data_IF_825332914608
#
_entry.id   IF_825332914608
#
_cell.length_a   1.000
_cell.length_b   1.000
_cell.length_c   1.000
_cell.angle_alpha   90.00
_cell.angle_beta   90.00
_cell.angle_gamma   90.00
#
_symmetry.space_group_name_H-M   'P 1'
#
loop_
_entity.id
_entity.type
_entity.pdbx_description
1 polymer ?
#
# COMPACT_ATOMS: atom_id res chain seq x y z
N UNK A 1 0.58 20.58 9.47
CA UNK A 1 -0.62 21.40 8.53
C UNK A 1 -1.69 20.47 8.78
N UNK A 2 -1.98 19.04 8.40
CA UNK A 2 -3.05 18.30 8.54
C UNK A 2 -3.32 18.12 10.11
N UNK A 3 -2.73 17.69 11.06
CA UNK A 3 -2.84 17.73 12.36
C UNK A 3 -3.48 18.92 13.16
N UNK A 4 -3.39 20.14 12.19
CA UNK A 4 -3.30 21.42 12.97
C UNK A 4 -5.45 21.71 12.68
N UNK A 5 -5.79 21.09 11.12
CA UNK A 5 -6.92 20.96 11.02
C UNK A 5 -8.06 19.98 11.83
N UNK A 6 -9.03 20.13 11.88
CA UNK A 6 -10.27 19.28 12.70
C UNK A 6 -10.25 18.01 11.40
N UNK A 7 -10.89 16.78 12.02
CA UNK A 7 -10.62 15.89 10.66
C UNK A 7 -12.14 15.80 9.86
N UNK A 8 -13.31 17.17 10.63
CA UNK A 8 -14.68 17.36 9.80
C UNK A 8 -14.26 18.10 8.22
N UNK A 9 -13.09 18.90 8.67
CA UNK A 9 -12.47 19.84 7.24
C UNK A 9 -12.01 18.84 6.04
N UNK A 10 -12.04 17.63 6.39
CA UNK A 10 -10.95 16.73 5.26
C UNK A 10 -11.96 15.69 4.90
N UNK A 11 -13.74 16.33 4.92
CA UNK A 11 -15.07 15.17 4.69
C UNK A 11 -15.57 15.20 3.01
N UNK A 12 -14.97 16.08 2.29
CA UNK A 12 -15.37 16.44 1.09
C UNK A 12 -14.24 17.17 0.01
N UNK A 13 -14.17 17.65 -1.27
CA UNK A 13 -13.65 18.25 -1.98
C UNK A 13 -12.04 18.12 -2.34
N UNK A 14 -11.21 19.00 -1.96
CA UNK A 14 -10.07 19.00 -2.34
C UNK A 14 -9.49 18.22 -0.88
N UNK A 15 -9.46 19.00 0.16
CA UNK A 15 -9.29 18.31 1.44
C UNK A 15 -9.41 17.58 1.30
N UNK A 16 -10.33 16.56 1.27
CA UNK A 16 -10.75 14.92 0.56
C UNK A 16 -9.52 14.42 0.30
N UNK A 17 -9.42 14.54 -0.60
CA UNK A 17 -8.39 13.99 -2.25
C UNK A 17 -6.81 14.22 -1.08
N UNK A 18 -6.56 15.45 -0.41
CA UNK A 18 -5.39 15.95 -0.07
C UNK A 18 -4.93 14.46 1.17
N UNK A 19 -5.97 14.74 1.96
CA UNK A 19 -5.98 13.79 3.13
C UNK A 19 -5.62 12.37 2.91
N UNK A 20 -6.39 11.91 1.94
CA UNK A 20 -6.74 10.49 1.15
C UNK A 20 -5.31 9.91 0.82
N UNK A 21 -4.56 10.67 0.07
CA UNK A 21 -2.84 10.46 -0.30
C UNK A 21 -1.89 11.45 0.46
N UNK A 22 -2.12 11.98 1.04
CA UNK A 22 -0.64 12.31 1.90
C UNK A 22 -0.99 11.23 3.02
N UNK A 23 -1.80 10.43 3.80
CA UNK A 23 -2.27 9.94 4.70
C UNK A 23 -1.36 8.84 4.62
N UNK A 24 -1.34 7.64 3.25
CA UNK A 24 -0.11 6.50 3.57
C UNK A 24 1.14 7.25 3.35
N UNK A 25 1.28 8.33 2.98
CA UNK A 25 3.06 9.06 3.19
C UNK A 25 3.41 9.03 4.92
N UNK A 26 2.35 9.66 5.14
CA UNK A 26 2.39 10.36 6.90
C UNK A 26 2.35 9.09 7.45
N UNK A 27 1.93 7.56 7.36
CA UNK A 27 1.43 6.79 8.47
C UNK A 27 3.02 5.93 8.04
N UNK A 28 3.42 5.43 6.51
CA UNK A 28 4.41 5.09 6.54
C UNK A 28 5.97 6.18 7.24
N UNK A 29 5.75 7.21 6.81
CA UNK A 29 7.03 7.93 7.93
C UNK A 29 6.83 7.69 8.87
N UNK A 30 5.75 7.67 9.74
CA UNK A 30 5.41 7.15 11.19
C UNK A 30 6.02 5.90 11.85
N UNK A 31 5.48 4.66 10.91
CA UNK A 31 6.04 3.73 10.67
C UNK A 31 7.63 3.89 10.76
N UNK A 32 8.26 4.46 9.86
CA UNK A 32 9.80 4.19 9.55
C UNK A 32 10.83 4.67 11.08
N UNK A 33 9.93 6.14 11.36
CA UNK A 33 10.61 6.80 12.31
C UNK A 33 9.88 6.46 14.21
N UNK A 34 9.12 5.08 14.05
CA UNK A 34 8.07 4.83 15.15
C UNK A 34 7.95 5.35 16.13
N UNK A 35 6.91 6.28 15.58
CA UNK A 35 6.49 7.52 16.70
C UNK A 35 4.80 7.24 16.18
N UNK A 36 4.32 7.39 17.00
CA UNK A 36 2.52 7.20 17.36
C UNK A 36 2.27 8.34 16.06
N UNK A 37 1.08 8.04 15.81
CA UNK A 37 0.65 8.98 14.70
C UNK A 37 -1.06 9.49 14.50
N UNK A 38 -1.59 10.58 15.06
CA UNK A 38 -3.00 10.73 15.45
C UNK A 38 -3.79 10.33 14.36
N UNK A 39 -3.27 10.08 13.03
CA UNK A 39 -4.45 9.18 12.43
C UNK A 39 -4.85 7.56 12.99
N UNK A 40 -3.59 6.99 14.03
CA UNK A 40 -4.58 5.60 14.72
C UNK A 40 -5.99 6.08 15.63
N UNK A 41 -6.16 7.35 15.38
CA UNK A 41 -7.71 7.90 16.52
C UNK A 41 -8.77 7.92 15.87
N UNK A 42 -9.64 7.47 16.23
CA UNK A 42 -10.94 7.02 15.63
C UNK A 42 -11.59 8.15 14.84
N UNK A 43 -11.61 9.12 15.28
CA UNK A 43 -11.92 10.28 14.66
C UNK A 43 -11.33 10.99 13.54
N UNK A 44 -10.20 10.61 13.27
CA UNK A 44 -9.33 10.11 11.98
C UNK A 44 -9.75 9.47 11.14
N UNK A 45 -10.15 8.00 11.47
CA UNK A 45 -10.48 6.88 10.59
C UNK A 45 -12.18 7.30 10.51
N UNK A 46 -12.82 7.98 11.06
CA UNK A 46 -14.36 7.72 10.99
C UNK A 46 -14.32 9.02 10.13
N UNK A 47 -14.06 10.41 10.67
CA UNK A 47 -14.93 11.46 10.32
C UNK A 47 -14.39 12.12 9.07
N UNK A 48 -13.01 11.87 8.82
CA UNK A 48 -12.88 12.44 7.29
C UNK A 48 -13.42 10.87 5.90
N UNK A 49 -14.25 10.32 6.40
CA UNK A 49 -14.77 9.15 5.09
C UNK A 49 -16.72 9.11 5.90
N UNK A 50 -16.79 9.99 7.11
CA UNK A 50 -18.21 9.89 7.03
C UNK A 50 -19.63 10.46 5.91
N UNK A 51 -19.24 10.88 4.61
CA UNK A 51 -19.94 11.03 3.68
C UNK A 51 -19.56 9.93 2.66
N UNK A 52 -18.70 9.48 2.74
CA UNK A 52 -17.93 8.43 1.44
C UNK A 52 -18.04 7.16 2.24
N UNK A 53 -17.79 6.16 1.25
CA UNK A 53 -17.09 4.82 1.71
C UNK A 53 -15.96 4.97 1.56
N UNK A 54 -14.89 4.22 2.25
CA UNK A 54 -13.64 4.13 2.47
C UNK A 54 -13.00 2.92 1.61
N UNK A 55 -12.23 3.59 0.39
CA UNK A 55 -11.55 2.25 -0.55
C UNK A 55 -10.86 1.45 0.59
N UNK A 56 -10.44 0.71 -0.01
CA UNK A 56 -9.72 -0.67 0.62
C UNK A 56 -9.06 -0.72 1.38
N UNK A 57 -7.82 0.71 0.52
CA UNK A 57 -6.93 0.91 1.07
C UNK A 57 -6.84 1.76 2.30
N UNK A 58 -8.07 2.94 1.85
CA UNK A 58 -8.46 3.75 3.33
C UNK A 58 -8.21 2.81 4.82
N UNK A 59 -8.91 1.74 4.46
CA UNK A 59 -9.51 0.46 5.62
C UNK A 59 -8.06 -0.10 6.08
N UNK A 60 -7.07 -0.53 5.69
CA UNK A 60 -5.78 -0.85 5.21
C UNK A 60 -5.23 0.32 6.48
N UNK A 61 -4.92 1.54 5.82
CA UNK A 61 -4.22 2.84 6.68
C UNK A 61 -4.88 2.75 7.84
N UNK A 62 -6.33 2.81 7.97
CA UNK A 62 -6.39 2.85 9.33
C UNK A 62 -6.02 1.95 10.21
N UNK A 63 -6.40 0.97 10.05
CA UNK A 63 -5.62 -0.38 11.03
C UNK A 63 -3.71 0.08 11.16
N UNK A 64 -3.25 0.01 10.11
CA UNK A 64 -1.92 0.52 9.77
C UNK A 64 -1.67 1.38 10.35
N UNK A 65 -2.01 2.18 10.67
CA UNK A 65 -2.04 3.96 11.67
C UNK A 65 -1.93 3.08 13.09
N UNK A 66 -2.18 2.30 13.15
CA UNK A 66 -2.22 1.91 15.49
C UNK A 66 -0.24 1.19 15.53
N UNK A 67 -0.17 0.75 14.27
CA UNK A 67 1.53 0.08 14.36
C UNK A 67 2.34 1.04 14.68
N UNK A 68 2.65 2.71 14.72
CA UNK A 68 3.87 3.28 14.76
C UNK A 68 3.21 3.82 16.23
N UNK A 69 2.56 3.51 17.04
CA UNK A 69 2.00 3.64 18.48
C UNK A 69 2.63 2.65 19.21
N UNK A 70 2.51 1.26 18.86
CA UNK A 70 3.10 0.42 19.57
C UNK A 70 4.77 -0.09 19.31
N UNK A 71 5.15 0.73 18.18
CA UNK A 71 6.88 0.59 18.13
C UNK A 71 7.17 1.80 18.87
N UNK A 72 6.70 2.88 19.05
CA UNK A 72 7.16 3.74 19.93
C UNK A 72 7.26 3.71 21.69
N UNK A 73 6.23 2.57 21.96
CA UNK A 73 5.74 2.32 23.58
C UNK A 73 7.00 1.11 23.84
N UNK A 74 7.10 -0.25 22.99
CA UNK A 74 8.13 -0.57 22.84
C UNK A 74 9.79 -0.23 23.16
N UNK A 75 9.99 0.86 22.67
CA UNK A 75 11.21 1.45 22.44
C UNK A 75 11.77 2.14 23.82
N UNK A 76 10.41 2.92 24.42
CA UNK A 76 10.44 2.98 25.69
C UNK A 76 10.56 1.77 26.87
N UNK A 77 10.48 1.17 26.35
CA UNK A 77 10.46 -0.28 27.64
C UNK A 77 11.89 -0.75 27.61
N UNK A 78 12.26 -0.33 26.87
CA UNK A 78 14.29 -0.71 26.84
C UNK A 78 14.47 0.31 28.59
N UNK A 79 13.45 1.23 28.66
CA UNK A 79 14.05 2.25 30.10
C UNK A 79 13.61 1.40 31.63
N UNK A 80 12.80 0.81 31.59
CA UNK A 80 11.97 0.33 32.58
C UNK A 80 12.58 -1.00 33.66
N UNK A 81 12.09 -1.26 34.76
CA UNK A 81 12.30 -2.29 35.71
C UNK A 81 11.37 -3.38 34.86
N UNK A 82 12.30 -4.48 35.14
CA UNK A 82 12.28 -5.95 34.71
C UNK A 82 10.96 -6.37 34.82
N UNK A 83 10.61 -6.42 36.02
CA UNK A 83 9.27 -6.71 35.94
C UNK A 83 7.64 -6.01 35.00
N UNK A 84 8.03 -4.55 35.09
CA UNK A 84 6.95 -3.99 34.31
C UNK A 84 7.58 -4.22 33.06
N UNK A 85 8.83 -4.16 32.72
CA UNK A 85 9.14 -4.32 31.38
C UNK A 85 7.93 -5.75 30.61
N UNK A 86 8.10 -7.03 31.11
CA UNK A 86 7.61 -8.19 31.09
C UNK A 86 6.22 -7.90 30.75
N UNK A 87 5.14 -7.55 31.86
CA UNK A 87 4.03 -7.39 31.73
C UNK A 87 3.76 -6.01 30.38
N UNK A 88 4.98 -5.14 30.00
CA UNK A 88 3.76 -4.01 29.06
C UNK A 88 4.52 -4.80 28.18
N UNK A 89 5.68 -5.58 27.96
CA UNK A 89 6.02 -6.29 26.71
C UNK A 89 5.04 -7.27 26.01
N UNK A 90 4.29 -8.03 27.46
CA UNK A 90 2.95 -9.06 27.03
C UNK A 90 1.89 -7.85 26.09
N UNK A 91 1.61 -6.97 26.84
CA UNK A 91 0.17 -6.11 26.12
C UNK A 91 1.03 -6.15 24.93
N UNK A 92 2.01 -5.42 23.99
CA UNK A 92 2.42 -4.73 23.17
C UNK A 92 2.61 -5.98 22.02
N UNK A 93 2.65 -7.16 22.45
CA UNK A 93 2.60 -8.17 21.72
C UNK A 93 0.86 -8.81 21.72
N UNK A 94 0.26 -8.37 22.52
CA UNK A 94 -1.22 -8.81 22.60
C UNK A 94 -2.06 -7.50 21.46
N UNK A 95 -1.49 -6.35 21.55
CA UNK A 95 -1.57 -5.68 20.32
C UNK A 95 -1.38 -5.56 18.84
N UNK A 96 0.16 -6.24 18.92
CA UNK A 96 0.62 -6.56 17.33
C UNK A 96 -0.32 -7.91 17.09
N UNK A 97 -0.73 -8.77 17.55
CA UNK A 97 -1.45 -9.93 17.16
C UNK A 97 -2.86 -9.55 17.33
N UNK A 98 -3.12 -7.99 17.85
CA UNK A 98 -4.68 -8.03 16.98
C UNK A 98 -4.66 -7.10 15.95
N UNK A 99 -3.60 -6.41 15.47
CA UNK A 99 -3.14 -5.86 14.24
C UNK A 99 -3.06 -6.85 13.52
N UNK A 100 -2.12 -8.09 13.33
CA UNK A 100 -2.35 -8.92 12.77
C UNK A 100 -3.62 -9.46 12.37
N UNK A 101 -4.13 -9.95 12.96
CA UNK A 101 -5.59 -10.76 12.94
C UNK A 101 -6.55 -9.74 12.12
N UNK A 102 -6.47 -8.08 12.20
CA UNK A 102 -7.66 -7.28 11.41
C UNK A 102 -6.76 -6.95 10.06
N UNK A 103 -5.64 -7.30 9.78
CA UNK A 103 -4.84 -7.18 8.61
C UNK A 103 -4.83 -8.43 7.87
N UNK A 104 -5.32 -9.53 8.37
CA UNK A 104 -5.63 -10.72 8.07
C UNK A 104 -7.15 -10.77 7.59
N UNK A 105 -7.80 -10.67 8.36
CA UNK A 105 -9.83 -10.17 7.97
C UNK A 105 -9.77 -9.30 6.94
N UNK A 106 -9.27 -8.27 7.10
CA UNK A 106 -9.49 -6.79 5.97
C UNK A 106 -8.92 -7.99 4.73
N UNK A 107 -7.80 -8.47 4.57
CA UNK A 107 -7.32 -8.93 3.12
C UNK A 107 -8.12 -9.86 2.96
N UNK A 108 -8.78 -11.10 3.44
CA UNK A 108 -9.48 -11.72 2.92
C UNK A 108 -11.07 -11.42 2.74
N UNK A 109 -11.27 -10.06 3.42
CA UNK A 109 -12.56 -9.42 2.75
C UNK A 109 -12.58 -8.65 1.47
N UNK A 110 -10.84 -7.94 1.21
CA UNK A 110 -10.49 -7.53 -0.23
C UNK A 110 -10.46 -8.19 -1.07
N UNK A 111 -9.88 -9.65 -0.88
CA UNK A 111 -10.07 -10.96 -1.69
C UNK A 111 -11.64 -11.53 -2.00
N UNK A 112 -12.25 -11.90 -1.32
CA UNK A 112 -13.78 -12.11 -1.50
C UNK A 112 -14.38 -10.72 -2.49
N UNK A 113 -14.50 -9.93 -2.21
CA UNK A 113 -14.42 -8.52 -3.09
C UNK A 113 -14.85 -8.18 -3.82
N UNK A 114 -13.31 -8.35 -4.69
CA UNK A 114 -12.34 -8.32 -5.96
C UNK A 114 -12.37 -9.49 -7.13
N UNK A 115 -13.56 -9.42 -7.86
CA UNK A 115 -13.76 -10.61 -8.84
C UNK A 115 -12.91 -10.56 -10.04
N UNK A 116 -11.75 -9.03 -9.49
CA UNK A 116 -10.79 -9.17 -10.48
C UNK A 116 -9.35 -9.86 -10.63
N UNK A 117 -8.50 -10.50 -11.48
CA UNK A 117 -7.67 -10.67 -11.08
C UNK A 117 -6.74 -9.91 -10.23
N UNK A 118 -5.99 -10.28 -9.00
CA UNK A 118 -5.15 -9.60 -8.31
C UNK A 118 -3.82 -9.41 -9.29
N UNK A 119 -3.58 -7.63 -9.83
CA UNK A 119 -2.47 -7.86 -10.15
C UNK A 119 -0.89 -7.59 -9.51
N UNK A 120 -1.53 -8.46 -8.24
CA UNK A 120 0.21 -8.73 -7.40
C UNK A 120 0.27 -10.52 -6.90
N UNK A 121 -0.54 -11.52 -7.93
CA UNK A 121 0.18 -12.70 -7.81
C UNK A 121 1.10 -12.95 -8.60
N UNK A 122 2.40 -12.40 -7.76
CA UNK A 122 3.65 -13.76 -8.23
C UNK A 122 4.69 -12.87 -7.20
N UNK A 123 4.83 -12.75 -6.30
CA UNK A 123 5.96 -12.65 -5.36
C UNK A 123 6.28 -14.30 -4.50
N UNK A 124 5.64 -15.23 -4.71
CA UNK A 124 5.45 -16.52 -3.68
C UNK A 124 6.61 -17.35 -3.85
N UNK A 125 7.55 -16.96 -4.58
CA UNK A 125 8.66 -17.70 -5.09
C UNK A 125 9.91 -17.06 -5.09
N UNK A 126 9.96 -16.01 -4.18
CA UNK A 126 11.78 -15.76 -4.43
C UNK A 126 11.99 -15.77 -2.84
N UNK A 127 12.50 -17.65 -3.48
CA UNK A 127 13.47 -17.83 -2.66
C UNK A 127 15.17 -16.61 -2.72
N UNK A 128 14.98 -16.06 -1.23
CA UNK A 128 16.31 -14.85 -1.48
C UNK A 128 17.05 -15.53 -2.43
N UNK A 129 16.56 -14.11 -3.32
CA UNK A 129 17.76 -14.05 -4.86
C UNK A 129 19.01 -14.24 -4.57
N UNK A 130 19.94 -15.05 -3.97
CA UNK A 130 21.04 -14.26 -3.64
C UNK A 130 21.53 -14.27 -5.21
N UNK A 131 21.82 -12.81 -5.64
CA UNK A 131 22.50 -12.06 -6.90
C UNK A 131 23.80 -12.68 -7.31
N UNK A 132 23.37 -13.69 -7.94
CA UNK A 132 24.85 -14.76 -8.28
C UNK A 132 25.10 -13.95 -9.69
N UNK A 133 24.14 -13.76 -10.69
CA UNK A 133 24.65 -14.02 -12.18
C UNK A 133 23.77 -13.00 -12.92
N UNK A 134 24.04 -12.21 -13.59
CA UNK A 134 23.52 -11.32 -14.58
C UNK A 134 21.81 -11.38 -15.37
N UNK A 135 21.78 -13.09 -15.23
CA UNK A 135 20.82 -13.56 -15.90
C UNK A 135 19.82 -13.50 -15.15
N UNK A 136 19.62 -13.92 -13.60
CA UNK A 136 18.98 -13.98 -12.61
C UNK A 136 18.51 -12.62 -11.99
N UNK A 137 19.24 -11.46 -11.83
CA UNK A 137 18.55 -9.46 -11.92
C UNK A 137 17.81 -9.58 -13.10
N UNK A 138 18.48 -10.38 -14.65
CA UNK A 138 17.36 -10.03 -15.57
C UNK A 138 15.92 -10.15 -15.44
N UNK A 139 15.74 -11.84 -14.89
CA UNK A 139 14.69 -12.64 -14.27
C UNK A 139 13.84 -11.91 -13.70
N UNK A 140 14.60 -10.95 -12.93
CA UNK A 140 14.11 -10.16 -11.69
C UNK A 140 13.33 -8.71 -12.28
N UNK A 141 13.97 -8.00 -13.12
CA UNK A 141 13.74 -7.12 -13.61
C UNK A 141 12.51 -7.47 -14.62
N UNK A 142 12.31 -8.21 -15.58
CA UNK A 142 11.38 -8.68 -16.43
C UNK A 142 9.90 -8.93 -15.22
N UNK A 143 9.96 -9.74 -14.53
CA UNK A 143 8.80 -9.94 -13.63
C UNK A 143 8.44 -8.62 -12.61
N UNK A 144 9.54 -8.07 -12.34
CA UNK A 144 8.82 -6.62 -11.40
C UNK A 144 8.29 -5.74 -12.76
N UNK A 145 8.61 -5.69 -14.08
CA UNK A 145 8.72 -4.57 -14.67
C UNK A 145 6.97 -4.81 -15.43
N UNK A 146 6.47 -6.78 -15.68
CA UNK A 146 5.70 -7.40 -15.82
C UNK A 146 4.14 -6.57 -14.74
N UNK A 147 4.54 -6.98 -13.62
CA UNK A 147 3.60 -6.48 -12.35
C UNK A 147 3.43 -4.85 -12.54
N UNK A 148 4.49 -4.14 -12.50
CA UNK A 148 4.71 -2.30 -12.43
C UNK A 148 3.52 -2.14 -13.66
N UNK A 149 3.51 -2.91 -14.95
CA UNK A 149 2.47 -2.86 -16.50
C UNK A 149 0.99 -2.76 -16.04
N UNK A 150 0.99 -3.87 -15.20
CA UNK A 150 -0.02 -4.66 -15.17
C UNK A 150 -0.67 -4.00 -13.77
N UNK A 151 0.08 -3.37 -12.87
CA UNK A 151 -0.86 -2.45 -11.89
C UNK A 151 -1.32 -1.21 -12.16
N UNK A 152 -0.72 -0.93 -13.38
CA UNK A 152 -1.40 0.15 -13.88
C UNK A 152 -2.78 0.91 -14.31
N UNK A 153 -3.54 -0.05 -14.71
CA UNK A 153 -4.86 -0.17 -14.68
C UNK A 153 -5.64 0.44 -13.40
N UNK A 154 -4.94 -0.20 -12.69
CA UNK A 154 -5.65 -0.23 -10.81
C UNK A 154 -4.75 1.21 -10.69
N UNK A 155 -3.60 1.47 -10.40
CA UNK A 155 -2.91 2.85 -9.80
C UNK A 155 -3.96 4.28 -11.02
N UNK A 156 -3.91 4.10 -12.06
CA UNK A 156 -4.44 5.16 -13.07
C UNK A 156 -6.42 5.38 -12.80
N UNK A 157 -6.41 4.66 -11.94
CA UNK A 157 -8.36 4.68 -11.41
C UNK A 157 -8.42 6.15 -10.67
N UNK A 158 -9.35 6.63 -10.49
CA UNK A 158 -9.68 7.64 -10.25
C UNK A 158 -9.40 8.08 -8.70
N UNK A 159 -9.70 6.61 -8.17
CA UNK A 159 -9.47 6.51 -6.66
C UNK A 159 -8.44 6.99 -6.58
N UNK A 160 -7.35 6.95 -7.14
CA UNK A 160 -5.43 6.40 -6.46
C UNK A 160 -5.02 7.32 -7.49
N UNK A 161 -5.66 8.52 -7.88
CA UNK A 161 -5.06 9.32 -9.16
C UNK A 161 -4.64 10.56 -7.92
N UNK A 162 -3.84 10.37 -6.82
CA UNK A 162 -3.18 11.55 -6.18
C UNK A 162 -2.43 12.41 -6.51
N UNK A 163 -1.81 11.75 -7.41
CA UNK A 163 -0.80 12.65 -8.11
C UNK A 163 -1.27 12.63 -9.79
N UNK A 164 -1.88 11.93 -10.19
CA UNK A 164 -2.83 12.11 -11.41
C UNK A 164 -1.43 11.05 -12.34
N UNK A 165 -1.52 10.87 -13.81
CA UNK A 165 -0.93 10.04 -14.47
C UNK A 165 0.64 10.12 -14.28
N UNK A 166 1.03 11.37 -13.30
CA UNK A 166 2.16 11.63 -12.60
C UNK A 166 2.90 10.39 -11.71
N UNK A 167 2.28 9.71 -10.84
CA UNK A 167 2.70 8.58 -10.14
C UNK A 167 2.34 7.59 -11.12
N UNK A 168 2.42 7.26 -11.97
CA UNK A 168 2.37 5.79 -12.86
C UNK A 168 3.22 6.41 -13.74
N UNK A 169 3.79 7.25 -14.40
CA UNK A 169 4.62 7.79 -15.46
C UNK A 169 6.04 7.08 -15.18
N UNK A 170 7.10 7.58 -13.54
CA UNK A 170 8.09 6.44 -13.89
C UNK A 170 8.08 5.30 -13.48
N UNK A 171 7.23 4.64 -12.76
CA UNK A 171 7.53 3.47 -12.83
C UNK A 171 7.02 2.63 -14.19
N UNK A 172 6.00 2.95 -15.13
CA UNK A 172 5.87 2.33 -16.22
C UNK A 172 6.79 2.97 -17.26
N UNK A 173 6.96 4.09 -17.05
CA UNK A 173 8.44 4.55 -18.12
C UNK A 173 9.77 3.51 -17.75
N UNK A 174 10.33 3.33 -16.56
CA UNK A 174 11.20 2.33 -16.11
C UNK A 174 11.07 0.83 -16.97
N UNK A 175 9.20 0.02 -16.16
CA UNK A 175 9.19 -0.74 -17.00
C UNK A 175 9.22 -1.32 -18.70
N UNK A 176 8.62 -0.18 -18.99
CA UNK A 176 8.73 -0.34 -20.45
C UNK A 176 10.19 -0.71 -20.85
N UNK A 177 10.87 0.66 -20.49
CA UNK A 177 12.21 0.50 -20.61
C UNK A 177 12.85 -1.09 -20.82
N UNK A 178 12.84 -1.43 -19.48
CA UNK A 178 13.10 -2.80 -19.11
C UNK A 178 12.74 -4.11 -19.72
N UNK A 179 11.44 -3.67 -20.23
CA UNK A 179 10.88 -4.97 -21.07
C UNK A 179 11.64 -4.85 -23.30
N UNK A 180 11.48 -3.47 -22.96
CA UNK A 180 11.71 -2.91 -24.53
C UNK A 180 13.52 -3.10 -24.90
N UNK A 181 14.12 -3.48 -23.93
CA UNK A 181 15.82 -3.88 -23.73
C UNK A 181 16.42 -5.02 -24.72
N UNK A 182 15.25 -6.03 -24.87
CA UNK A 182 15.65 -7.38 -25.07
C UNK A 182 14.77 -8.19 -26.37
N UNK A 183 14.96 -8.89 -27.08
CA UNK A 183 13.62 -10.07 -27.94
C UNK A 183 12.59 -10.47 -26.84
N UNK A 184 12.78 -10.85 -25.79
CA UNK A 184 12.37 -11.55 -24.81
C UNK A 184 11.45 -10.44 -23.67
N UNK A 185 11.60 -10.09 -23.63
CA UNK A 185 11.21 -8.33 -23.44
C UNK A 185 10.34 -7.60 -23.97
N UNK A 186 10.91 -7.73 -25.42
CA UNK A 186 9.81 -6.65 -26.03
C UNK A 186 8.60 -8.06 -26.79
N UNK A 187 8.66 -9.48 -26.84
CA UNK A 187 7.69 -10.26 -27.08
C UNK A 187 6.88 -10.63 -25.81
N UNK A 188 6.93 -10.28 -24.86
CA UNK A 188 6.45 -10.45 -23.66
C UNK A 188 5.31 -8.89 -23.76
N UNK A 189 6.07 -7.65 -23.72
CA UNK A 189 4.90 -6.42 -23.97
C UNK A 189 4.18 -6.60 -25.17
N UNK A 190 4.45 -7.05 -25.95
CA UNK A 190 3.32 -7.42 -27.09
C UNK A 190 2.45 -7.97 -27.08
N UNK A 191 2.58 -9.19 -25.79
CA UNK A 191 1.15 -9.92 -25.11
C UNK A 191 0.28 -8.65 -23.97
N UNK A 192 1.28 -8.06 -23.72
CA UNK A 192 0.50 -7.01 -22.59
C UNK A 192 -0.50 -6.00 -23.52
N UNK A 193 0.50 -5.68 -24.38
CA UNK A 193 -0.39 -4.48 -25.26
C UNK A 193 -2.04 -4.10 -25.66
N UNK A 194 -1.97 -5.66 -26.13
CA UNK A 194 -3.94 -5.89 -26.41
C UNK A 194 -4.75 -6.20 -25.37
N UNK A 195 -4.30 -6.32 -24.16
CA UNK A 195 -4.78 -6.94 -22.92
C UNK A 195 -5.54 -5.65 -22.26
N UNK A 196 -4.80 -4.16 -21.98
CA UNK A 196 -5.14 -3.23 -21.43
C UNK A 196 -6.27 -2.35 -22.91
N UNK A 197 -6.15 -2.54 -24.16
CA UNK A 197 -6.90 -1.59 -25.27
C UNK A 197 -8.35 -2.63 -25.20
N UNK A 198 -8.48 -4.21 -24.99
CA UNK A 198 -9.53 -4.95 -25.09
C UNK A 198 -10.54 -4.64 -23.84
N UNK A 199 -9.29 -4.40 -22.77
CA UNK A 199 -10.14 -4.55 -21.38
C UNK A 199 -10.87 -3.12 -20.73
N UNK A 200 -10.27 -2.17 -21.24
CA UNK A 200 -10.22 -0.59 -21.17
C UNK A 200 -12.44 -0.01 -21.30
N UNK A 201 -12.60 -1.36 -22.69
CA UNK A 201 -13.40 -0.90 -23.59
C UNK A 201 -14.69 -1.51 -23.32
N UNK A 202 -14.64 -2.54 -22.35
CA UNK A 202 -15.63 -3.22 -21.82
C UNK A 202 -16.09 -2.82 -20.39
N UNK A 203 -15.75 -1.69 -20.23
CA UNK A 203 -15.95 -1.09 -19.04
C UNK A 203 -17.01 -0.05 -19.02
N UNK A 204 -17.36 0.76 -20.50
CA UNK A 204 -17.68 1.88 -20.93
C UNK A 204 -19.60 1.02 -21.69
N UNK A 205 -19.48 -0.02 -21.29
CA UNK A 205 -21.07 -0.09 -21.65
C UNK A 205 -21.81 -0.55 -20.18
#
# INVERSE_FOLDING_TARGET
>A
MIQLSSPEFFTSGIEHTLFIGFRPLLILKAIIFRKATFFANNNWIEKPFQHHRAAPLQDLLGIAARIPGVLEEIDSLTYNSFETAASAARERIEELMEIRCQLDTWHSDFLNSTPAPLYWRCLRHSKEIALHDAKSLRDVCLELSIQIYQSMEYVLQEDFMLYGLSSAHFPLQTACEALESDAEGRAVLATLDPLIGARSRARNV
#
